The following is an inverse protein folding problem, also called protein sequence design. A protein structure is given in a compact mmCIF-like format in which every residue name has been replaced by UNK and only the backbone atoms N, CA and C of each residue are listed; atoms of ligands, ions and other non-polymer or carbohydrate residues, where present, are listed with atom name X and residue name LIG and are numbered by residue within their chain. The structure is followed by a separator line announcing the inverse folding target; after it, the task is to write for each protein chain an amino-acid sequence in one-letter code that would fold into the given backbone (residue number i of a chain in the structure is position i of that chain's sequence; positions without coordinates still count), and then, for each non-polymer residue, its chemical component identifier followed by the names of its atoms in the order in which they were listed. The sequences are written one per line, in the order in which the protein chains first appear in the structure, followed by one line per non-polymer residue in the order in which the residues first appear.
data_IF_254312400370
#
_entry.id   IF_254312400370
#
_cell.length_a   1.000
_cell.length_b   1.000
_cell.length_c   1.000
_cell.angle_alpha   90.00
_cell.angle_beta   90.00
_cell.angle_gamma   90.00
#
_symmetry.space_group_name_H-M   'P 1'
#
loop_
_entity.id
_entity.type
_entity.pdbx_description
1 polymer ?
#
# COMPACT_ATOMS: atom_id res chain seq x y z
N UNK A 1 -0.72 -5.42 -25.72
CA UNK A 1 0.22 -5.94 -25.32
C UNK A 1 -0.35 -5.58 -23.60
N UNK A 2 -0.14 -6.73 -22.59
CA UNK A 2 -0.61 -7.22 -21.48
C UNK A 2 -0.23 -5.72 -20.74
N UNK A 3 -0.43 -5.43 -19.96
CA UNK A 3 0.14 -4.17 -18.67
C UNK A 3 0.78 -5.79 -17.94
N UNK A 4 2.07 -5.26 -17.93
CA UNK A 4 2.50 -6.07 -16.82
C UNK A 4 2.04 -5.96 -15.01
N UNK A 5 1.47 -6.98 -14.56
CA UNK A 5 0.74 -6.64 -12.59
C UNK A 5 2.06 -6.25 -12.05
N UNK A 6 2.18 -5.77 -11.05
CA UNK A 6 2.89 -5.74 -10.33
C UNK A 6 2.52 -5.94 -8.87
N UNK A 7 2.50 -6.88 -7.90
CA UNK A 7 2.51 -5.96 -6.75
C UNK A 7 3.74 -6.15 -5.91
N UNK A 8 3.55 -4.76 -5.01
CA UNK A 8 4.53 -4.19 -4.58
C UNK A 8 3.88 -3.97 -2.89
N UNK A 9 5.23 -5.01 -1.95
CA UNK A 9 5.39 -4.67 -0.73
C UNK A 9 6.54 -4.56 -0.18
N UNK A 10 6.70 -3.78 0.95
CA UNK A 10 7.50 -2.99 1.79
C UNK A 10 7.95 -3.89 3.03
N UNK A 11 9.15 -4.54 2.82
CA UNK A 11 9.47 -5.23 4.88
C UNK A 11 10.97 -4.18 4.93
N UNK A 12 10.57 -3.73 6.20
CA UNK A 12 12.37 -2.71 6.70
C UNK A 12 11.83 -3.33 7.83
N UNK A 13 12.89 -3.54 9.36
CA UNK A 13 12.93 -3.63 10.50
C UNK A 13 12.47 -5.21 10.90
N UNK A 14 12.23 -5.30 12.10
CA UNK A 14 11.73 -6.68 13.23
C UNK A 14 10.19 -6.18 13.16
N UNK A 15 8.97 -5.28 13.01
CA UNK A 15 8.31 -5.53 13.11
C UNK A 15 7.16 -6.32 12.28
N UNK A 16 7.16 -6.97 11.43
CA UNK A 16 7.22 -7.96 10.22
C UNK A 16 7.72 -8.75 10.14
N UNK A 17 7.62 -10.06 10.05
CA UNK A 17 8.11 -11.32 9.97
C UNK A 17 8.04 -11.21 8.45
N UNK A 18 9.01 -12.50 8.17
CA UNK A 18 8.72 -12.96 6.45
C UNK A 18 7.36 -13.72 6.83
N UNK A 19 6.93 -14.24 7.36
CA UNK A 19 5.70 -14.60 7.73
C UNK A 19 4.43 -13.80 6.96
N UNK A 20 4.67 -12.56 7.26
CA UNK A 20 3.88 -11.62 6.83
C UNK A 20 3.67 -11.12 5.59
N UNK A 21 4.95 -11.60 4.80
CA UNK A 21 5.20 -11.04 3.33
C UNK A 21 4.66 -12.45 2.55
N UNK A 22 4.85 -13.56 2.92
CA UNK A 22 4.59 -14.88 2.57
C UNK A 22 2.98 -14.92 2.94
N UNK A 23 2.41 -14.91 3.52
CA UNK A 23 0.81 -14.51 3.59
C UNK A 23 0.07 -13.36 2.86
N UNK A 24 0.69 -12.11 2.69
CA UNK A 24 0.42 -11.93 1.49
C UNK A 24 0.29 -12.16 0.33
N UNK A 25 1.55 -12.68 -0.36
CA UNK A 25 2.05 -13.30 -1.75
C UNK A 25 1.09 -14.59 -1.67
N UNK A 26 0.89 -15.44 -0.67
CA UNK A 26 -0.19 -16.37 -1.41
C UNK A 26 -1.78 -15.65 -1.14
N UNK A 27 -1.94 -15.10 -0.81
CA UNK A 27 -3.18 -14.17 -0.34
C UNK A 27 -3.38 -13.50 -2.36
N UNK A 28 -2.44 -12.57 -2.72
CA UNK A 28 -2.32 -12.76 -4.17
C UNK A 28 -2.29 -13.59 -4.93
N UNK A 29 -1.39 -14.19 -4.90
CA UNK A 29 -2.11 -15.67 -6.05
C UNK A 29 -3.15 -16.39 -6.02
N UNK A 30 -3.72 -16.48 -4.72
CA UNK A 30 -5.25 -17.15 -4.75
C UNK A 30 -6.32 -16.15 -5.18
N UNK A 31 -6.33 -14.56 -5.11
CA UNK A 31 -7.16 -13.54 -5.60
C UNK A 31 -6.40 -12.90 -7.05
N UNK A 32 -5.44 -13.04 -7.74
CA UNK A 32 -5.37 -12.54 -9.23
C UNK A 32 -5.46 -13.50 -10.16
N UNK A 33 -6.04 -13.69 -11.36
CA UNK A 33 -6.36 -13.93 -12.12
C UNK A 33 -4.65 -14.03 -13.26
N UNK A 34 -4.02 -15.09 -13.91
CA UNK A 34 -3.08 -14.74 -15.03
C UNK A 34 -1.80 -14.61 -14.21
N UNK A 35 -1.10 -14.09 -14.95
CA UNK A 35 0.71 -13.66 -14.57
C UNK A 35 0.42 -12.39 -13.71
N UNK A 36 1.51 -12.17 -13.18
CA UNK A 36 1.58 -11.12 -12.08
C UNK A 36 3.01 -11.53 -11.29
N UNK A 37 3.94 -10.33 -11.20
CA UNK A 37 5.01 -10.42 -10.11
C UNK A 37 4.76 -9.66 -8.93
N UNK A 38 5.35 -10.43 -7.74
CA UNK A 38 5.32 -10.08 -6.50
C UNK A 38 6.32 -9.66 -5.86
N UNK A 39 6.71 -8.51 -5.76
CA UNK A 39 8.23 -7.92 -5.11
C UNK A 39 7.85 -7.68 -3.90
N UNK A 40 8.61 -7.94 -2.91
CA UNK A 40 9.11 -7.29 -2.11
C UNK A 40 10.36 -6.44 -1.86
N UNK A 41 10.20 -5.48 -1.28
CA UNK A 41 11.06 -4.36 -1.37
C UNK A 41 11.60 -4.53 0.28
N UNK A 42 12.97 -5.04 0.35
CA UNK A 42 13.86 -5.63 1.64
C UNK A 42 14.77 -5.59 1.69
N UNK A 43 15.86 -5.38 3.01
CA UNK A 43 17.15 -5.07 3.04
C UNK A 43 17.43 -7.14 3.31
N UNK A 44 16.58 -7.84 3.61
CA UNK A 44 16.98 -8.99 3.58
C UNK A 44 15.36 -10.13 3.36
N UNK A 45 16.18 -11.27 2.71
CA UNK A 45 15.10 -11.89 1.88
C UNK A 45 14.48 -13.48 2.65
N UNK A 46 15.56 -13.48 3.61
CA UNK A 46 15.46 -15.04 4.37
C UNK A 46 14.19 -15.10 4.89
N UNK A 47 14.01 -16.14 4.24
CA UNK A 47 12.61 -16.80 4.76
C UNK A 47 11.35 -16.74 4.05
N UNK A 48 11.25 -16.15 2.92
CA UNK A 48 10.42 -15.32 2.00
C UNK A 48 10.30 -16.54 1.22
N UNK A 49 9.42 -17.43 0.81
CA UNK A 49 8.44 -18.07 -0.33
C UNK A 49 9.26 -17.37 -1.28
N UNK A 50 9.80 -18.91 -2.24
CA UNK A 50 10.92 -18.77 -3.16
C UNK A 50 10.36 -17.97 -4.58
N UNK A 51 8.94 -17.87 -4.66
CA UNK A 51 8.45 -17.08 -6.00
C UNK A 51 8.03 -15.45 -5.62
N UNK A 52 8.72 -15.33 -4.47
CA UNK A 52 8.74 -13.73 -4.14
C UNK A 52 10.08 -13.08 -4.60
N UNK A 53 10.17 -11.94 -5.61
CA UNK A 53 10.98 -11.15 -6.02
C UNK A 53 11.77 -10.33 -5.17
N UNK A 54 12.62 -10.93 -4.26
CA UNK A 54 12.86 -10.08 -3.40
C UNK A 54 14.12 -8.75 -4.49
N UNK A 55 13.79 -7.37 -3.92
CA UNK A 55 14.39 -6.31 -4.02
C UNK A 55 15.07 -5.36 -3.14
N UNK A 56 16.24 -5.33 -3.30
CA UNK A 56 17.02 -4.02 -2.32
C UNK A 56 15.89 -2.71 -2.08
N UNK A 57 16.09 -2.40 -1.15
CA UNK A 57 14.95 -1.00 -1.44
C UNK A 57 15.96 0.34 -1.35
N UNK A 58 15.17 0.66 -2.70
CA UNK A 58 15.57 2.08 -3.24
C UNK A 58 16.56 3.15 -2.18
N UNK A 59 17.66 3.65 -2.02
CA UNK A 59 18.14 4.90 -1.35
C UNK A 59 17.79 5.95 -0.94
N UNK A 60 16.79 6.46 -0.06
CA UNK A 60 16.28 7.60 -0.13
C UNK A 60 17.16 8.84 0.73
N UNK A 61 18.28 8.27 1.08
CA UNK A 61 19.23 8.97 1.95
C UNK A 61 18.76 8.86 3.56
N UNK A 62 17.84 8.51 4.33
CA UNK A 62 17.67 7.98 5.29
C UNK A 62 19.02 7.81 6.46
N UNK A 63 19.05 8.61 7.41
CA UNK A 63 20.08 7.43 8.48
C UNK A 63 19.40 6.92 9.39
N UNK A 64 20.04 6.17 10.04
CA UNK A 64 19.77 5.41 10.60
C UNK A 64 18.72 5.61 11.73
N UNK A 65 18.20 6.37 12.25
CA UNK A 65 17.39 6.80 13.06
C UNK A 65 16.21 7.39 12.64
N UNK A 66 16.17 7.65 11.30
CA UNK A 66 15.34 7.98 10.40
C UNK A 66 13.92 6.69 9.91
N UNK A 67 15.04 5.68 9.98
CA UNK A 67 14.36 4.56 9.38
C UNK A 67 13.01 3.79 10.26
N UNK A 68 13.27 4.04 11.21
CA UNK A 68 12.19 3.08 12.62
C UNK A 68 11.37 3.96 13.04
N UNK A 69 11.44 5.68 12.70
CA UNK A 69 10.22 6.43 13.03
C UNK A 69 8.92 5.89 12.64
N UNK A 70 8.11 6.61 13.47
CA UNK A 70 6.41 5.96 12.77
C UNK A 70 5.83 6.39 11.99
N UNK A 71 7.01 7.75 10.92
CA UNK A 71 6.15 8.66 10.23
C UNK A 71 6.30 7.36 9.11
N UNK A 72 7.16 6.31 9.08
CA UNK A 72 6.92 5.80 7.94
C UNK A 72 7.73 5.92 6.15
N UNK A 73 9.38 6.76 6.66
CA UNK A 73 9.68 7.67 5.61
C UNK A 73 9.76 6.73 4.35
N UNK A 74 10.50 5.25 5.00
CA UNK A 74 10.73 4.07 3.59
C UNK A 74 9.83 4.10 2.53
N UNK A 75 8.94 4.33 2.89
CA UNK A 75 7.53 3.46 1.61
C UNK A 75 8.10 5.34 0.83
N UNK A 76 8.63 6.09 0.53
CA UNK A 76 9.15 6.62 -0.34
C UNK A 76 9.58 6.12 -1.63
N UNK A 77 10.24 5.46 -1.21
CA UNK A 77 11.52 4.46 -2.06
C UNK A 77 10.73 3.75 -3.24
N UNK A 78 9.42 3.61 -2.81
CA UNK A 78 8.13 2.95 -3.68
C UNK A 78 8.48 3.51 -4.90
N UNK A 79 8.18 5.03 -4.88
CA UNK A 79 8.01 5.91 -6.33
C UNK A 79 9.65 6.07 -7.08
N UNK A 80 10.81 5.37 -6.57
CA UNK A 80 12.20 5.45 -7.11
C UNK A 80 12.02 5.39 -8.19
N UNK A 81 12.69 5.90 -9.25
CA UNK A 81 12.76 6.02 -10.85
C UNK A 81 13.43 4.06 -11.15
N UNK A 82 14.38 4.09 -10.28
CA UNK A 82 14.80 2.56 -10.95
C UNK A 82 13.73 1.74 -10.63
N UNK A 83 12.57 1.31 -10.12
CA UNK A 83 12.01 0.36 -9.78
C UNK A 83 11.23 0.64 -11.31
N UNK A 84 10.68 1.13 -12.06
CA UNK A 84 10.13 1.35 -13.76
C UNK A 84 11.02 0.20 -14.78
N UNK A 85 11.87 -0.29 -14.13
CA UNK A 85 12.41 -1.58 -15.17
C UNK A 85 11.66 -2.58 -14.61
N UNK A 86 11.20 -2.43 -13.37
CA UNK A 86 9.77 -3.74 -13.52
C UNK A 86 8.70 -3.85 -13.92
N UNK A 87 8.72 -2.73 -14.67
CA UNK A 87 7.75 -1.98 -15.73
C UNK A 87 5.99 -2.32 -15.30
N UNK A 88 5.14 -1.83 -16.07
CA UNK A 88 3.58 -2.14 -15.54
C UNK A 88 2.93 -1.48 -14.41
N UNK A 89 1.50 -1.99 -14.06
CA UNK A 89 0.68 -1.70 -13.61
C UNK A 89 1.45 -1.73 -12.05
N UNK A 90 1.65 -0.74 -11.07
CA UNK A 90 1.94 -1.36 -9.51
C UNK A 90 0.80 -1.34 -8.58
N UNK A 91 0.01 -2.20 -8.05
CA UNK A 91 -0.50 -1.88 -7.00
C UNK A 91 0.18 -2.64 -5.48
N UNK A 92 0.41 -1.24 -5.15
CA UNK A 92 1.21 -1.72 -3.22
C UNK A 92 0.18 -2.13 -2.18
N UNK A 93 0.66 -2.94 -1.19
CA UNK A 93 -0.16 -3.78 -0.50
C UNK A 93 0.52 -3.26 1.08
N UNK A 94 0.39 -3.00 2.10
CA UNK A 94 1.01 -3.15 3.50
C UNK A 94 0.90 -4.30 3.89
N UNK A 95 1.82 -4.63 4.67
CA UNK A 95 2.19 -6.04 5.09
C UNK A 95 0.80 -6.60 6.01
N UNK A 96 0.12 -5.59 6.53
CA UNK A 96 -0.90 -5.83 7.69
C UNK A 96 -2.19 -5.42 7.51
N UNK A 97 -2.67 -5.51 5.85
CA UNK A 97 -4.03 -5.49 4.77
C UNK A 97 -4.24 -6.93 5.04
N UNK A 98 -5.48 -7.43 4.75
CA UNK A 98 -5.93 -9.09 4.35
C UNK A 98 -6.91 -8.65 3.12
N UNK A 99 -6.38 -9.85 1.90
CA UNK A 99 -7.02 -9.67 0.75
C UNK A 99 -8.37 -10.70 0.98
N UNK A 100 -9.52 -10.32 0.60
CA UNK A 100 -10.43 -11.00 1.01
C UNK A 100 -11.26 -10.86 -0.41
N UNK A 101 -10.89 -10.50 -1.43
CA UNK A 101 -11.79 -10.65 -2.49
C UNK A 101 -10.83 -10.25 -4.54
N UNK A 102 -11.02 -10.82 -5.14
CA UNK A 102 -10.74 -10.47 -6.57
C UNK A 102 -10.03 -9.01 -6.78
N UNK A 103 -8.35 -9.07 -6.85
CA UNK A 103 -7.79 -7.75 -7.08
C UNK A 103 -7.60 -7.39 -8.73
N UNK A 104 -7.73 -8.58 -9.35
CA UNK A 104 -8.30 -8.07 -10.69
C UNK A 104 -8.38 -6.64 -11.62
N UNK A 105 -9.68 -6.21 -10.76
CA UNK A 105 -10.36 -4.84 -11.20
C UNK A 105 -9.27 -4.17 -10.48
N UNK A 106 -8.56 -4.04 -9.65
CA UNK A 106 -7.79 -2.87 -9.38
C UNK A 106 -7.01 -2.59 -10.19
N UNK A 107 -6.04 -3.64 -10.85
CA UNK A 107 -5.16 -3.55 -12.03
C UNK A 107 -6.05 -2.72 -12.92
N UNK A 108 -6.98 -2.82 -13.25
CA UNK A 108 -8.04 -2.68 -14.47
C UNK A 108 -8.24 -0.95 -14.33
N UNK A 109 -8.57 -0.31 -12.85
CA UNK A 109 -8.45 0.74 -12.04
C UNK A 109 -7.55 1.52 -13.06
N UNK A 110 -8.52 3.42 -13.48
CA UNK A 110 -7.74 4.62 -14.24
C UNK A 110 -7.53 5.32 -13.00
N UNK A 111 -6.21 5.88 -13.75
CA UNK A 111 -5.92 6.85 -12.77
C UNK A 111 -4.36 6.99 -12.29
N UNK A 112 -3.87 8.03 -12.47
CA UNK A 112 -2.49 8.65 -12.66
C UNK A 112 -2.10 8.08 -11.11
N UNK A 113 -2.47 8.11 -10.67
CA UNK A 113 -2.49 7.30 -8.44
C UNK A 113 -3.56 7.28 -8.18
N UNK A 114 -3.83 5.96 -7.87
CA UNK A 114 -5.13 5.85 -7.27
C UNK A 114 -5.39 5.34 -5.49
N UNK A 115 -5.26 5.86 -4.20
CA UNK A 115 -5.10 5.82 -3.07
C UNK A 115 -6.38 5.23 -2.66
N UNK A 116 -6.00 4.87 -1.16
CA UNK A 116 -7.38 4.81 -0.22
C UNK A 116 -7.62 5.95 0.65
N UNK A 117 -9.03 6.30 0.44
CA UNK A 117 -9.20 7.41 1.21
C UNK A 117 -9.94 6.72 2.68
N UNK A 118 -8.21 7.52 3.42
CA UNK A 118 -8.50 7.12 4.82
C UNK A 118 -9.39 7.69 5.62
N UNK A 119 -9.98 8.74 5.12
CA UNK A 119 -10.94 9.98 5.98
C UNK A 119 -12.22 9.32 6.50
N UNK A 120 -13.44 10.53 6.16
CA UNK A 120 -14.53 10.19 6.71
C UNK A 120 -15.15 9.27 6.04
N UNK A 121 -15.37 9.32 4.94
CA UNK A 121 -15.31 8.83 3.21
C UNK A 121 -15.30 6.89 3.78
N UNK A 122 -14.35 6.55 4.40
CA UNK A 122 -13.49 5.06 4.94
C UNK A 122 -14.65 4.50 6.14
N UNK A 123 -15.53 5.16 5.72
CA UNK A 123 -16.94 4.66 6.93
C UNK A 123 -17.71 3.90 6.08
N UNK A 124 -18.95 2.79 6.68
CA UNK A 124 -19.79 1.69 5.80
C UNK A 124 -20.59 2.80 5.45
N UNK A 125 -20.87 4.01 5.25
CA UNK A 125 -21.94 5.12 4.45
C UNK A 125 -20.89 6.39 4.19
N UNK A 126 -20.83 6.35 3.16
CA UNK A 126 -19.82 7.32 2.49
C UNK A 126 -20.71 8.78 2.62
N UNK A 127 -19.76 9.97 3.69
CA UNK A 127 -20.25 10.94 3.73
C UNK A 127 -20.17 12.12 2.97
N UNK A 128 -19.69 12.51 1.90
CA UNK A 128 -19.69 13.46 1.06
C UNK A 128 -18.46 14.54 1.34
N UNK A 129 -17.73 13.85 2.44
CA UNK A 129 -16.47 14.73 2.62
C UNK A 129 -15.48 14.57 1.79
N UNK A 130 -14.93 15.84 1.75
CA UNK A 130 -13.79 15.61 0.79
C UNK A 130 -12.38 14.63 1.18
N UNK A 131 -12.10 13.81 0.50
CA UNK A 131 -11.15 12.56 0.30
C UNK A 131 -10.03 12.48 1.08
N UNK A 132 -9.53 12.33 2.03
CA UNK A 132 -8.07 12.16 2.13
C UNK A 132 -7.10 10.96 2.33
N UNK A 133 -5.98 11.22 1.75
CA UNK A 133 -5.11 10.34 0.77
C UNK A 133 -4.57 9.58 2.14
N UNK A 134 -4.53 8.03 1.88
CA UNK A 134 -3.94 6.83 2.55
C UNK A 134 -3.07 6.18 1.89
N UNK A 135 -1.73 5.87 2.29
CA UNK A 135 -0.91 5.08 1.27
C UNK A 135 -0.91 3.32 1.63
N UNK A 136 -1.98 3.34 2.77
CA UNK A 136 -1.90 1.33 2.98
C UNK A 136 -2.02 0.66 1.67
N UNK A 137 -3.05 0.84 0.52
CA UNK A 137 -3.20 0.53 -0.24
C UNK A 137 -3.52 1.41 -1.56
N UNK A 138 -2.32 1.36 -2.28
CA UNK A 138 -2.55 2.43 -3.65
C UNK A 138 -2.39 1.91 -5.17
N UNK A 139 -2.23 2.08 -6.18
CA UNK A 139 -1.92 1.74 -7.49
C UNK A 139 -1.00 3.08 -8.52
N UNK A 140 -0.30 2.46 -9.14
CA UNK A 140 0.00 3.49 -10.20
C UNK A 140 1.18 2.78 -11.17
N UNK A 141 1.54 3.64 -12.42
CA UNK A 141 2.42 2.92 -13.32
C UNK A 141 3.63 3.21 -12.89
N UNK A 142 4.62 2.26 -12.79
CA UNK A 142 5.89 2.46 -12.11
C UNK A 142 6.80 3.07 -13.42
N UNK A 143 7.60 4.03 -12.86
CA UNK A 143 8.30 5.06 -12.73
C UNK A 143 7.33 6.19 -13.22
N UNK A 144 5.80 6.55 -13.21
CA UNK A 144 4.85 7.39 -13.30
C UNK A 144 4.63 8.75 -12.44
N UNK A 145 4.96 8.24 -11.13
CA UNK A 145 5.37 8.74 -9.53
C UNK A 145 6.68 9.95 -9.50
N UNK A 146 7.26 9.11 -10.10
CA UNK A 146 8.86 9.81 -10.02
C UNK A 146 9.07 10.72 -9.26
N UNK A 147 8.36 11.98 -9.39
CA UNK A 147 8.50 13.39 -8.80
C UNK A 147 8.13 13.15 -6.88
N UNK A 148 7.82 12.09 -6.37
CA UNK A 148 7.33 11.97 -4.45
C UNK A 148 8.65 11.98 -4.57
N UNK A 149 9.42 10.83 -5.16
CA UNK A 149 10.87 11.09 -4.63
C UNK A 149 11.61 11.72 -4.82
N UNK A 150 12.02 12.42 -6.37
CA UNK A 150 12.07 14.06 -5.59
C UNK A 150 12.23 14.91 -5.18
N UNK A 151 11.30 15.36 -4.94
CA UNK A 151 10.62 15.96 -4.36
C UNK A 151 11.17 16.02 -2.55
N UNK A 152 10.93 15.00 -2.45
CA UNK A 152 11.36 14.17 -0.95
C UNK A 152 12.97 14.68 -0.69
N UNK A 153 13.57 13.94 -2.19
CA UNK A 153 14.93 13.92 -1.82
C UNK A 153 15.52 15.83 -1.81
N UNK A 154 14.70 16.47 -2.81
CA UNK A 154 15.26 18.08 -2.84
C UNK A 154 15.44 18.94 -1.43
N UNK A 155 14.39 18.34 -0.53
CA UNK A 155 13.56 18.96 0.73
C UNK A 155 13.86 17.81 2.14
N UNK A 156 14.50 16.96 2.06
CA UNK A 156 14.34 15.74 3.21
C UNK A 156 14.15 16.25 4.40
N UNK A 157 15.30 16.90 4.96
CA UNK A 157 15.61 17.71 6.10
C UNK A 157 14.30 18.63 6.58
N UNK A 158 13.76 19.42 5.70
CA UNK A 158 12.64 19.65 5.87
C UNK A 158 11.18 19.43 5.88
N UNK A 159 11.75 18.27 5.24
CA UNK A 159 10.01 16.98 5.12
C UNK A 159 9.83 16.45 6.42
N UNK A 160 11.38 15.98 6.79
CA UNK A 160 11.38 15.27 8.08
C UNK A 160 11.25 15.70 9.18
N UNK A 161 12.19 16.80 9.19
CA UNK A 161 11.05 17.94 10.57
C UNK A 161 9.82 18.48 10.64
N UNK A 162 8.89 18.73 9.27
CA UNK A 162 8.10 19.69 9.58
C UNK A 162 6.84 18.42 9.64
N UNK A 163 6.72 17.48 8.52
CA UNK A 163 5.41 16.84 8.30
C UNK A 163 4.85 15.38 9.07
N UNK A 164 4.28 15.02 8.97
CA UNK A 164 3.66 14.16 10.04
C UNK A 164 3.98 12.85 9.74
N UNK A 165 4.23 12.48 8.49
CA UNK A 165 4.24 11.11 7.84
C UNK A 165 4.56 11.60 6.25
N UNK A 166 4.63 10.89 5.40
CA UNK A 166 4.71 10.41 4.00
C UNK A 166 3.67 10.31 3.32
N UNK A 167 2.71 10.62 3.84
CA UNK A 167 1.40 10.47 3.44
C UNK A 167 1.25 11.84 2.74
N UNK A 168 1.76 13.06 3.52
CA UNK A 168 1.61 13.91 3.30
C UNK A 168 2.57 14.64 2.21
N UNK A 169 3.63 14.11 1.61
CA UNK A 169 4.60 14.02 0.48
C UNK A 169 3.74 13.53 -0.74
N UNK A 170 3.39 12.28 -0.33
CA UNK A 170 2.18 11.81 -1.61
C UNK A 170 1.44 12.62 -2.12
N UNK A 171 0.28 13.15 -1.06
CA UNK A 171 -0.18 13.44 -1.27
C UNK A 171 -0.43 15.05 -1.78
N UNK A 172 0.76 15.66 -1.62
CA UNK A 172 0.83 17.08 -2.15
C UNK A 172 2.03 16.56 -3.54
N UNK A 173 2.48 15.73 -3.72
CA UNK A 173 3.48 15.75 -4.98
C UNK A 173 2.65 14.36 -5.94
N UNK A 174 1.88 13.58 -5.68
CA UNK A 174 1.49 12.96 -6.75
C UNK A 174 0.48 13.29 -7.51
N UNK A 175 0.32 12.96 -8.51
CA UNK A 175 -0.56 13.29 -9.86
C UNK A 175 -1.37 12.38 -9.91
N UNK A 176 -2.19 13.10 -10.57
CA UNK A 176 -4.00 12.39 -11.18
C UNK A 176 -4.42 11.14 -10.18
N UNK A 177 -4.60 12.05 -9.05
CA UNK A 177 -4.86 11.18 -7.83
C UNK A 177 -6.34 10.95 -7.72
N UNK A 178 -6.68 9.73 -7.90
CA UNK A 178 -8.06 9.24 -7.32
C UNK A 178 -8.22 8.58 -6.39
N UNK A 179 -9.42 7.82 -5.90
CA UNK A 179 -9.91 6.91 -5.14
C UNK A 179 -10.09 5.46 -5.49
N UNK A 180 -10.40 4.48 -4.47
CA UNK A 180 -10.59 3.48 -4.67
C UNK A 180 -12.41 3.43 -4.40
N UNK A 181 -12.69 2.69 -5.57
CA UNK A 181 -14.59 2.29 -5.02
C UNK A 181 -14.42 2.11 -3.79
N UNK A 182 -15.72 2.82 -3.11
CA UNK A 182 -16.29 2.97 -1.83
C UNK A 182 -16.58 1.09 -1.30
N UNK A 183 -15.86 0.74 -0.39
CA UNK A 183 -15.80 -0.42 -0.12
C UNK A 183 -15.08 -1.55 -0.43
N UNK A 184 -14.10 -1.14 -1.58
CA UNK A 184 -12.91 -1.76 -1.71
C UNK A 184 -12.28 -2.52 -1.05
N UNK A 185 -11.34 -1.38 -0.32
CA UNK A 185 -10.80 -1.11 0.74
C UNK A 185 -11.50 -0.73 1.72
N UNK A 186 -11.52 -1.64 2.92
CA UNK A 186 -12.04 -1.17 4.29
C UNK A 186 -11.68 -1.08 5.06
N UNK A 187 -12.16 -0.61 6.41
CA UNK A 187 -11.45 -0.87 7.74
C UNK A 187 -11.78 -1.82 8.10
N UNK A 188 -11.08 -2.75 9.43
CA UNK A 188 -11.95 -3.88 10.09
C UNK A 188 -12.19 -3.11 10.85
N UNK A 189 -11.70 -2.03 11.87
CA UNK A 189 -12.52 -1.20 12.99
C UNK A 189 -13.45 -0.63 12.61
N UNK A 190 -13.95 0.30 11.61
CA UNK A 190 -15.17 0.63 11.09
C UNK A 190 -16.24 -0.02 10.67
N UNK A 191 -16.12 -1.10 10.08
CA UNK A 191 -17.04 -1.91 9.16
C UNK A 191 -17.22 -3.26 10.21
N UNK A 192 -16.45 -3.58 10.34
CA UNK A 192 -16.27 -5.23 10.91
C UNK A 192 -16.50 -5.56 11.99
N UNK A 193 -16.07 -4.63 13.04
CA UNK A 193 -15.58 -4.92 14.83
C UNK A 193 -17.10 -4.53 15.35
N UNK A 194 -16.94 -5.50 16.22
CA UNK A 194 -18.34 -5.06 16.78
C UNK A 194 -18.18 -4.59 18.15
N UNK A 195 -19.20 -3.40 18.68
CA UNK A 195 -19.33 -2.53 19.53
C UNK A 195 -18.31 -3.49 21.17
N UNK A 196 -17.53 -2.30 21.82
CA UNK A 196 -16.78 -2.78 22.29
C UNK A 196 -17.71 -3.45 23.68
N UNK A 197 -17.02 -4.56 24.62
CA UNK A 197 -17.89 -5.31 25.17
C UNK A 197 -18.74 -6.69 24.00
N UNK A 198 -19.25 -6.25 23.11
CA UNK A 198 -19.77 -7.29 22.97
C UNK A 198 -18.74 -7.82 21.88
N UNK A 199 -17.59 -7.18 20.89
CA UNK A 199 -16.93 -8.27 20.16
C UNK A 199 -16.18 -9.14 20.80
N UNK A 200 -16.03 -9.44 22.42
CA UNK A 200 -15.72 -10.25 23.41
C UNK A 200 -16.67 -11.98 23.05
N UNK A 201 -17.44 -11.94 22.94
CA UNK A 201 -18.92 -12.40 22.67
C UNK A 201 -19.04 -13.13 21.19
N UNK A 202 -19.28 -11.69 20.40
CA UNK A 202 -19.78 -12.01 18.84
C UNK A 202 -18.46 -11.90 17.82
N UNK A 203 -18.59 -12.86 17.03
CA UNK A 203 -17.57 -12.66 16.03
C UNK A 203 -17.93 -11.61 15.00
N UNK A 204 -16.64 -11.14 14.36
CA UNK A 204 -17.02 -9.76 13.39
C UNK A 204 -17.79 -10.04 12.74
N UNK A 205 -18.39 -8.80 11.73
CA UNK A 205 -19.36 -8.73 11.09
C UNK A 205 -18.53 -9.48 9.73
N UNK A 206 -19.49 -10.08 8.91
CA UNK A 206 -18.80 -10.53 7.54
C UNK A 206 -18.28 -9.31 6.79
N UNK A 207 -17.63 -9.41 5.87
CA UNK A 207 -16.95 -8.37 4.64
C UNK A 207 -18.13 -8.56 4.17
N UNK A 208 -18.12 -6.93 2.96
CA UNK A 208 -19.33 -6.61 2.38
C UNK A 208 -18.72 -8.10 1.04
N UNK A 209 -19.41 -7.95 0.15
CA UNK A 209 -19.49 -9.08 -0.75
C UNK A 209 -18.41 -8.03 -2.05
N UNK A 210 -18.48 -6.63 -1.96
CA UNK A 210 -17.51 -6.03 -2.99
C UNK A 210 -15.71 -5.64 -1.90
N UNK A 211 -16.34 -5.81 -0.76
CA UNK A 211 -14.48 -5.84 -0.15
C UNK A 211 -13.28 -6.69 -0.91
N UNK A 212 -12.29 -6.18 -0.80
CA UNK A 212 -10.94 -6.76 -1.95
C UNK A 212 -10.19 -6.78 -0.42
N UNK A 213 -10.13 -6.05 0.55
CA UNK A 213 -8.70 -6.01 0.47
C UNK A 213 -9.94 -5.20 2.28
N UNK A 214 -9.11 -5.65 3.36
CA UNK A 214 -9.75 -5.30 4.81
C UNK A 214 -7.97 -4.50 5.23
N UNK A 215 -8.46 -3.16 5.89
CA UNK A 215 -7.07 -3.11 6.81
C UNK A 215 -7.18 -2.87 8.46
#
# INVERSE_FOLDING_TARGET
MSSERVVICIKWGDLFGPDYVNVLHRACRANITGPFQFVCLTPDGAGLDPDVIVHPIPDIGLTPDQWYTSRVWPKIAIFAPELAHLGGRCLFIDLDMMITGALDEMFEATGGFISLDGGKNWWPRASGHAPMLATGVFAFDLGGQSQVMSAFLTNKDHIIATYPNEQTVVGEQARDITYWPHGWVISFKRWLRRPLGVDMFVPPKAPPAQAKIIA
#
